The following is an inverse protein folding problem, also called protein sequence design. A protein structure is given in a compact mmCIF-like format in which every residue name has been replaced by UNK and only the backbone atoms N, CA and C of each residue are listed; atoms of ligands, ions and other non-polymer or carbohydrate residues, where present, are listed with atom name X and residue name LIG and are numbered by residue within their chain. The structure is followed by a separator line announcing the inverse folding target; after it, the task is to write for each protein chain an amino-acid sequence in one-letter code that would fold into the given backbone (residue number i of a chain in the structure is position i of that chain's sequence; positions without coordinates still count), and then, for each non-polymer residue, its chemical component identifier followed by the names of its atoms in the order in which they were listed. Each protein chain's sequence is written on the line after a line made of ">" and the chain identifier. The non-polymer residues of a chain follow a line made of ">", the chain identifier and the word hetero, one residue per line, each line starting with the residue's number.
data_IF_107303006067
#
_entry.id   IF_107303006067
#
_cell.length_a   1.000
_cell.length_b   1.000
_cell.length_c   1.000
_cell.angle_alpha   90.00
_cell.angle_beta   90.00
_cell.angle_gamma   90.00
#
_symmetry.space_group_name_H-M   'P 1'
#
loop_
_entity.id
_entity.type
_entity.pdbx_description
1 polymer ?
#
# COMPACT_ATOMS: atom_id res chain seq x y z
N UNK A 1 -6.34 13.09 16.00
CA UNK A 1 -5.46 12.57 16.49
C UNK A 1 -4.69 13.37 17.50
N UNK A 2 -4.33 12.92 18.68
CA UNK A 2 -4.35 13.61 19.89
C UNK A 2 -3.37 15.10 19.86
N UNK A 3 -2.20 15.24 19.29
CA UNK A 3 -1.50 16.05 18.64
C UNK A 3 -1.85 17.32 18.27
N UNK A 4 -3.14 16.94 16.83
CA UNK A 4 -4.42 18.04 16.33
C UNK A 4 -5.11 18.93 17.41
N UNK A 5 -5.58 17.85 18.74
CA UNK A 5 -6.17 18.45 19.70
C UNK A 5 -5.44 19.50 20.56
N UNK A 6 -4.24 18.75 20.66
CA UNK A 6 -2.98 19.89 21.40
C UNK A 6 -2.87 21.05 20.73
N UNK A 7 -2.88 21.54 19.49
CA UNK A 7 -2.57 22.63 18.64
C UNK A 7 -3.85 23.14 18.62
N UNK A 8 -4.93 22.43 18.77
CA UNK A 8 -6.09 23.50 19.00
C UNK A 8 -6.41 23.98 20.41
N UNK A 9 -6.02 23.38 21.57
CA UNK A 9 -5.96 23.52 23.05
C UNK A 9 -4.81 24.98 23.14
N UNK A 10 -3.51 24.99 22.34
CA UNK A 10 -2.89 25.80 22.51
C UNK A 10 -3.06 27.44 22.03
N UNK A 11 -4.34 26.77 20.64
CA UNK A 11 -4.69 28.14 20.05
C UNK A 11 -5.79 28.89 21.20
N UNK A 12 -6.72 27.73 21.47
CA UNK A 12 -7.62 28.35 22.56
C UNK A 12 -7.27 29.06 23.82
N UNK A 13 -5.66 28.81 24.33
CA UNK A 13 -4.84 28.98 25.06
C UNK A 13 -4.92 30.88 24.56
N UNK A 14 -4.49 30.87 23.34
CA UNK A 14 -3.79 32.25 22.90
C UNK A 14 -5.00 33.24 23.21
N UNK A 15 -5.92 32.69 22.39
CA UNK A 15 -7.12 33.43 22.33
C UNK A 15 -7.72 34.05 24.12
N UNK A 16 -7.76 33.05 24.67
CA UNK A 16 -7.96 33.26 26.19
C UNK A 16 -6.87 34.47 26.77
N UNK A 17 -5.50 34.57 26.54
CA UNK A 17 -4.89 35.43 26.95
C UNK A 17 -4.62 36.62 26.54
N UNK A 18 -5.34 36.62 25.13
CA UNK A 18 -5.61 38.05 24.27
C UNK A 18 -6.93 38.47 25.12
N UNK A 19 -7.75 37.88 25.24
CA UNK A 19 -9.24 38.75 26.18
C UNK A 19 -9.07 39.06 27.70
N UNK A 20 -7.95 38.52 28.26
CA UNK A 20 -7.74 38.24 29.81
C UNK A 20 -7.04 39.93 30.07
N UNK A 21 -7.65 40.49 31.04
CA UNK A 21 -7.01 41.61 31.75
C UNK A 21 -5.56 41.93 32.17
N UNK A 22 -5.30 40.97 31.73
CA UNK A 22 -3.29 40.89 32.29
C UNK A 22 -2.95 42.09 31.72
N UNK A 23 -2.02 43.19 31.73
CA UNK A 23 -1.22 43.87 31.75
C UNK A 23 -0.53 43.88 30.31
N UNK A 24 -0.50 44.35 28.93
CA UNK A 24 -0.71 44.57 27.55
C UNK A 24 0.95 43.80 27.28
N UNK A 25 2.02 44.45 28.42
CA UNK A 25 2.92 43.90 28.33
C UNK A 25 3.27 42.11 28.74
N UNK A 26 3.05 42.03 29.48
CA UNK A 26 2.67 40.18 29.76
C UNK A 26 2.51 39.55 29.28
N UNK A 27 0.97 39.92 28.69
CA UNK A 27 0.30 39.42 27.51
C UNK A 27 1.02 39.41 26.24
N UNK A 28 1.53 39.91 25.77
CA UNK A 28 3.01 39.82 24.71
C UNK A 28 4.11 38.99 24.94
N UNK A 29 4.26 38.91 26.37
CA UNK A 29 5.15 37.88 26.85
C UNK A 29 4.70 36.68 26.55
N UNK A 30 3.32 36.25 27.25
CA UNK A 30 2.82 35.02 27.15
C UNK A 30 2.60 34.26 25.62
N UNK A 31 1.72 35.42 25.21
CA UNK A 31 1.73 34.73 23.66
C UNK A 31 2.40 34.64 22.73
N UNK A 32 3.52 35.50 23.03
CA UNK A 32 5.02 34.79 22.16
C UNK A 32 5.70 33.46 22.67
N UNK A 33 5.31 32.99 23.85
CA UNK A 33 5.93 31.71 24.59
C UNK A 33 4.65 30.68 23.64
N UNK A 34 3.69 31.04 23.93
CA UNK A 34 2.37 30.04 23.30
C UNK A 34 2.90 29.86 21.57
N UNK A 35 3.25 30.72 21.06
CA UNK A 35 3.31 30.50 19.55
C UNK A 35 4.46 29.78 19.51
N UNK A 36 5.59 30.08 20.25
CA UNK A 36 6.99 29.44 19.77
C UNK A 36 7.07 28.11 20.48
N UNK A 37 5.91 27.37 21.44
CA UNK A 37 5.45 26.30 21.69
C UNK A 37 4.75 25.17 20.60
N UNK A 38 4.10 26.29 20.29
CA UNK A 38 2.70 26.00 18.89
C UNK A 38 3.66 25.16 17.79
N UNK A 39 4.64 26.27 17.30
CA UNK A 39 5.89 25.95 16.16
C UNK A 39 6.62 24.91 16.28
N UNK A 40 7.23 24.35 17.77
CA UNK A 40 7.82 23.58 17.75
C UNK A 40 6.83 22.54 17.71
N UNK A 41 5.64 22.12 18.05
CA UNK A 41 4.69 21.14 18.18
C UNK A 41 4.36 20.83 16.86
N UNK A 42 4.73 21.51 15.70
CA UNK A 42 4.02 21.51 14.22
C UNK A 42 5.30 21.43 13.76
N UNK A 43 6.48 21.72 14.03
CA UNK A 43 8.07 20.89 13.66
C UNK A 43 7.99 19.44 13.85
N UNK A 44 8.06 19.46 15.11
CA UNK A 44 7.73 17.79 15.68
C UNK A 44 7.00 16.90 14.77
N UNK A 45 5.38 17.07 14.35
CA UNK A 45 4.81 16.48 13.96
C UNK A 45 5.15 16.28 12.40
N UNK A 46 5.53 17.78 11.51
CA UNK A 46 6.37 17.30 10.63
C UNK A 46 6.99 16.66 10.45
N UNK A 47 8.19 16.28 11.32
CA UNK A 47 9.33 15.41 11.08
C UNK A 47 8.82 13.77 11.35
N UNK A 48 7.92 13.59 12.43
CA UNK A 48 6.80 12.71 12.66
C UNK A 48 6.06 11.73 11.00
N UNK A 49 5.72 13.20 10.69
CA UNK A 49 4.91 12.76 9.75
C UNK A 49 5.80 12.15 7.81
N UNK A 50 7.38 12.82 8.46
CA UNK A 50 8.24 12.85 7.25
C UNK A 50 8.80 11.28 7.04
N UNK A 51 8.80 11.09 8.84
CA UNK A 51 9.51 9.99 8.94
C UNK A 51 8.26 8.53 8.34
N UNK A 52 6.98 9.11 8.74
CA UNK A 52 5.62 7.54 8.43
C UNK A 52 5.55 7.60 6.79
N UNK A 53 6.30 8.69 6.48
CA UNK A 53 5.96 9.01 4.67
C UNK A 53 6.74 7.77 4.22
N UNK A 54 8.12 8.16 4.98
CA UNK A 54 9.61 7.44 4.56
C UNK A 54 9.35 6.17 4.88
N UNK A 55 8.84 5.17 5.81
CA UNK A 55 8.18 3.83 6.43
C UNK A 55 6.93 3.31 5.56
N UNK A 56 6.12 4.77 5.53
CA UNK A 56 5.25 3.91 4.54
C UNK A 56 6.11 3.68 2.85
N UNK A 57 6.37 4.18 2.15
CA UNK A 57 7.17 4.27 1.16
C UNK A 57 8.29 3.18 1.19
N UNK A 58 8.95 2.64 2.19
CA UNK A 58 9.70 1.48 2.49
C UNK A 58 8.86 0.25 2.33
N UNK A 59 7.99 0.37 3.01
CA UNK A 59 7.10 -0.74 3.53
C UNK A 59 5.98 -0.97 1.71
N UNK A 60 5.92 0.05 1.25
CA UNK A 60 5.21 0.30 -0.33
C UNK A 60 5.87 -0.67 -0.49
N UNK A 61 7.32 -0.34 -1.15
CA UNK A 61 8.68 -1.00 -1.78
C UNK A 61 8.27 -2.11 -1.99
N UNK A 62 8.64 -2.75 -0.10
CA UNK A 62 8.60 -4.28 -0.11
C UNK A 62 7.71 -5.22 -0.24
N UNK A 63 6.21 -4.09 -0.21
CA UNK A 63 5.12 -4.91 -0.27
C UNK A 63 4.88 -5.23 -2.44
N UNK A 64 5.44 -4.16 -2.95
CA UNK A 64 6.04 -4.45 -4.54
C UNK A 64 6.74 -5.45 -4.79
N UNK A 65 7.98 -5.77 -4.42
CA UNK A 65 8.91 -6.92 -4.10
C UNK A 65 8.31 -8.23 -3.95
N UNK A 66 7.52 -8.21 -2.88
CA UNK A 66 6.66 -9.30 -2.40
C UNK A 66 5.77 -10.01 -2.89
N UNK A 67 4.40 -8.53 -3.67
CA UNK A 67 3.95 -9.38 -4.73
C UNK A 67 4.25 -9.92 -5.87
N UNK A 68 5.52 -9.07 -6.05
CA UNK A 68 6.47 -9.82 -7.33
C UNK A 68 6.61 -10.75 -7.51
N UNK A 69 7.10 -11.41 -6.21
CA UNK A 69 7.81 -12.95 -5.65
C UNK A 69 6.85 -13.55 -5.39
N UNK A 70 5.47 -13.32 -5.11
CA UNK A 70 4.32 -13.83 -5.03
C UNK A 70 3.63 -14.26 -6.58
N UNK A 71 3.63 -13.26 -7.62
CA UNK A 71 3.25 -13.26 -8.41
C UNK A 71 4.09 -14.64 -9.10
N UNK A 72 5.84 -14.27 -9.08
CA UNK A 72 6.54 -14.99 -10.14
C UNK A 72 6.24 -16.78 -9.70
N UNK A 73 5.84 -16.80 -7.76
CA UNK A 73 5.92 -18.50 -7.39
C UNK A 73 4.50 -18.94 -8.54
N UNK A 74 3.18 -17.68 -8.09
CA UNK A 74 1.87 -18.00 -9.20
C UNK A 74 1.98 -18.73 -10.34
N UNK A 75 3.01 -18.07 -11.58
CA UNK A 75 3.50 -18.85 -13.07
C UNK A 75 4.21 -19.85 -12.61
N UNK A 76 4.96 -20.27 -11.74
CA UNK A 76 5.79 -21.04 -11.64
C UNK A 76 4.63 -22.63 -11.44
N UNK A 77 3.53 -21.98 -10.30
CA UNK A 77 3.17 -23.12 -10.08
C UNK A 77 1.79 -23.28 -10.84
N UNK A 78 1.31 -22.51 -12.32
CA UNK A 78 0.59 -22.84 -13.30
C UNK A 78 1.78 -23.52 -13.88
N UNK A 79 2.65 -23.24 -14.52
CA UNK A 79 3.61 -23.79 -15.57
C UNK A 79 4.04 -25.42 -14.88
N UNK A 80 4.44 -25.50 -13.63
CA UNK A 80 4.79 -27.38 -12.85
C UNK A 80 3.31 -27.64 -13.21
N UNK A 81 2.20 -27.36 -12.88
CA UNK A 81 0.80 -27.88 -12.98
C UNK A 81 0.83 -27.88 -14.34
N UNK A 82 1.24 -27.34 -14.87
CA UNK A 82 1.05 -28.10 -16.47
C UNK A 82 1.96 -29.18 -17.11
N UNK A 83 3.01 -29.08 -16.53
CA UNK A 83 3.99 -29.94 -16.49
C UNK A 83 3.98 -31.58 -16.17
N UNK A 84 3.58 -31.27 -14.75
CA UNK A 84 2.96 -32.26 -14.11
C UNK A 84 1.60 -33.24 -14.59
N UNK A 85 0.57 -32.74 -14.99
CA UNK A 85 -0.43 -33.24 -15.92
C UNK A 85 -0.15 -33.52 -17.49
N UNK A 86 0.30 -34.52 -17.61
CA UNK A 86 1.05 -34.88 -18.64
C UNK A 86 0.94 -33.86 -19.97
N UNK A 87 1.62 -32.51 -19.55
CA UNK A 87 1.87 -31.25 -20.69
C UNK A 87 0.56 -30.51 -20.90
N UNK A 88 -0.62 -31.18 -20.71
CA UNK A 88 -1.90 -30.56 -21.25
C UNK A 88 -2.68 -30.48 -20.36
N UNK A 89 -3.44 -29.32 -19.75
CA UNK A 89 -4.50 -28.70 -18.56
C UNK A 89 -5.70 -27.88 -19.50
N UNK A 90 -6.49 -28.09 -18.58
CA UNK A 90 -8.11 -27.36 -19.02
C UNK A 90 -8.18 -25.99 -18.13
N UNK A 91 -9.00 -24.81 -18.50
CA UNK A 91 -9.44 -23.95 -17.79
C UNK A 91 -10.00 -24.50 -16.61
N UNK A 92 -10.49 -25.89 -16.56
CA UNK A 92 -11.43 -25.84 -15.17
C UNK A 92 -10.33 -26.51 -14.39
N UNK A 93 -9.44 -27.35 -14.91
CA UNK A 93 -7.96 -28.27 -13.72
C UNK A 93 -6.89 -26.59 -13.32
N UNK A 94 -6.78 -25.52 -13.82
CA UNK A 94 -5.97 -24.85 -13.63
C UNK A 94 -7.31 -24.21 -11.83
N UNK A 95 -8.04 -24.12 -12.39
CA UNK A 95 -8.82 -23.79 -11.03
C UNK A 95 -8.69 -24.22 -9.77
N UNK A 96 -8.15 -25.72 -9.67
CA UNK A 96 -7.91 -26.45 -8.16
C UNK A 96 -6.62 -25.73 -7.69
N UNK A 97 -6.17 -25.30 -8.59
CA UNK A 97 -4.65 -24.53 -8.08
C UNK A 97 -5.13 -23.31 -6.89
N UNK A 98 -6.31 -23.03 -6.29
CA UNK A 98 -6.44 -22.24 -5.43
C UNK A 98 -6.87 -20.65 -5.63
N UNK A 99 -6.08 -20.54 -7.18
CA UNK A 99 -6.44 -19.12 -7.62
C UNK A 99 -7.95 -18.74 -8.14
N UNK A 100 -8.23 -17.54 -7.81
CA UNK A 100 -9.38 -16.73 -8.36
C UNK A 100 -9.50 -16.66 -9.85
N UNK A 101 -10.33 -17.25 -10.35
CA UNK A 101 -10.55 -17.28 -11.67
C UNK A 101 -10.49 -15.84 -12.56
N UNK A 102 -10.60 -14.55 -12.05
CA UNK A 102 -10.20 -13.43 -12.32
C UNK A 102 -8.81 -13.24 -12.44
N UNK A 103 -8.04 -13.44 -11.57
CA UNK A 103 -6.52 -13.64 -11.59
C UNK A 103 -5.84 -14.47 -12.17
N UNK A 104 -6.44 -15.39 -12.26
CA UNK A 104 -6.05 -17.33 -13.20
C UNK A 104 -5.97 -16.61 -14.87
N UNK A 105 -7.18 -15.76 -15.01
CA UNK A 105 -7.13 -15.30 -16.31
C UNK A 105 -5.69 -14.22 -16.49
N UNK A 106 -6.07 -13.45 -16.00
CA UNK A 106 -4.75 -12.58 -15.95
C UNK A 106 -3.33 -13.15 -16.06
N UNK A 107 -3.06 -14.11 -15.10
CA UNK A 107 -1.70 -15.17 -15.24
C UNK A 107 -1.76 -15.59 -16.30
N UNK A 108 -2.50 -16.64 -16.64
CA UNK A 108 -3.03 -17.50 -18.27
C UNK A 108 -2.51 -16.33 -19.25
N UNK A 109 -2.94 -15.52 -19.60
CA UNK A 109 -2.57 -14.62 -20.67
C UNK A 109 -1.37 -14.01 -20.52
N UNK A 110 -0.70 -13.39 -19.28
CA UNK A 110 0.76 -13.31 -19.91
C UNK A 110 1.58 -14.12 -19.77
N UNK A 111 1.48 -15.42 -19.45
CA UNK A 111 1.99 -16.53 -19.95
C UNK A 111 2.05 -16.53 -21.26
N UNK A 112 1.05 -16.81 -22.05
CA UNK A 112 0.34 -16.41 -23.93
C UNK A 112 1.57 -15.17 -24.37
N UNK A 113 1.13 -14.18 -23.93
CA UNK A 113 1.85 -13.05 -24.22
C UNK A 113 2.79 -13.18 -24.03
N UNK A 114 3.92 -13.92 -22.89
CA UNK A 114 5.52 -13.87 -22.44
C UNK A 114 5.94 -15.54 -23.40
N UNK A 115 4.83 -15.64 -24.31
CA UNK A 115 5.39 -17.45 -25.31
C UNK A 115 5.87 -18.28 -24.30
N UNK A 116 5.51 -18.28 -22.67
CA UNK A 116 5.65 -19.49 -21.85
C UNK A 116 5.09 -20.98 -22.30
N UNK A 117 3.45 -20.60 -22.30
CA UNK A 117 2.20 -21.58 -22.45
C UNK A 117 2.07 -21.39 -23.92
N UNK A 118 1.37 -22.21 -24.75
CA UNK A 118 0.36 -22.45 -25.79
C UNK A 118 -1.48 -22.72 -25.61
N UNK A 119 -2.00 -22.26 -26.26
CA UNK A 119 -3.48 -22.51 -26.41
C UNK A 119 -3.56 -23.71 -27.18
N UNK A 120 -4.23 -24.81 -26.73
CA UNK A 120 -4.67 -25.35 -28.09
C UNK A 120 -6.04 -25.88 -27.75
N UNK A 121 -7.07 -25.71 -29.29
CA UNK A 121 -8.58 -25.58 -28.91
C UNK A 121 -9.03 -27.16 -29.54
N UNK A 122 -9.57 -27.99 -28.76
CA UNK A 122 -10.00 -29.13 -29.26
C UNK A 122 -11.93 -29.31 -29.16
N UNK A 123 -12.41 -29.36 -30.04
CA UNK A 123 -13.78 -28.93 -30.22
C UNK A 123 -13.96 -27.59 -29.50
N UNK A 124 -15.02 -27.83 -28.37
CA UNK A 124 -15.57 -26.47 -27.74
C UNK A 124 -14.35 -26.23 -26.43
N UNK A 125 -13.69 -27.02 -26.53
CA UNK A 125 -12.79 -26.97 -25.55
C UNK A 125 -11.05 -26.38 -25.46
N UNK A 126 -11.23 -25.51 -24.57
CA UNK A 126 -9.33 -24.70 -24.89
C UNK A 126 -8.29 -25.76 -24.06
N UNK A 127 -7.44 -25.92 -24.38
CA UNK A 127 -6.12 -26.67 -23.40
C UNK A 127 -5.18 -25.41 -23.51
N UNK A 128 -3.96 -25.93 -22.52
CA UNK A 128 -3.05 -24.81 -22.27
C UNK A 128 -1.86 -25.83 -22.09
N UNK A 129 -0.86 -25.63 -22.91
CA UNK A 129 0.06 -26.40 -23.37
C UNK A 129 1.86 -25.58 -22.96
N UNK A 130 2.87 -25.96 -22.47
CA UNK A 130 3.94 -25.61 -22.32
C UNK A 130 4.22 -24.81 -24.04
N UNK A 131 4.77 -24.38 -24.03
CA UNK A 131 5.07 -23.88 -25.33
C UNK A 131 6.35 -24.33 -25.96
#
# INVERSE_FOLDING_TARGET
>A
MKSTQILKEISQLILSVEDSSIQKIDKLKLIKVLFAIKLKLIEFLEKELKIEAKVIYRASVARNTNNNIQMLNKYDLIMQFIKNNSGRVSAAELLSLGITGRSLRRYIKNLIDGRKIKIEKSGRNYFYLLA
#
